data_IF_618382090133
#
_entry.id   IF_618382090133
#
_cell.length_a   1.000
_cell.length_b   1.000
_cell.length_c   1.000
_cell.angle_alpha   90.00
_cell.angle_beta   90.00
_cell.angle_gamma   90.00
#
_symmetry.space_group_name_H-M   'P 1'
#
loop_
_entity.id
_entity.type
_entity.pdbx_description
1 polymer ?
#
# COMPACT_ATOMS: atom_id res chain seq x y z
N UNK A 1 -17.92 8.18 -0.36
CA UNK A 1 -17.26 7.30 1.21
C UNK A 1 -15.46 7.89 1.56
N UNK A 2 -15.12 8.32 0.17
CA UNK A 2 -13.57 9.42 0.36
C UNK A 2 -13.33 9.66 1.93
N UNK A 3 -14.50 10.93 2.43
CA UNK A 3 -14.08 11.68 3.36
C UNK A 3 -13.58 11.04 4.76
N UNK A 4 -14.64 9.61 4.84
CA UNK A 4 -14.88 8.96 6.16
C UNK A 4 -13.42 8.15 6.30
N UNK A 5 -12.55 7.44 5.47
CA UNK A 5 -11.76 6.85 4.89
C UNK A 5 -10.68 8.00 5.12
N UNK A 6 -10.35 9.20 4.98
CA UNK A 6 -9.39 9.88 4.97
C UNK A 6 -9.03 10.39 6.73
N UNK A 7 -10.65 10.89 7.08
CA UNK A 7 -10.84 10.43 8.54
C UNK A 7 -9.91 9.54 9.49
N UNK A 8 -10.63 8.32 9.42
CA UNK A 8 -9.62 7.31 9.88
C UNK A 8 -8.17 7.37 9.40
N UNK A 9 -7.51 7.26 8.23
CA UNK A 9 -6.23 7.73 8.02
C UNK A 9 -5.47 8.75 8.63
N UNK A 10 -6.15 9.56 8.86
CA UNK A 10 -5.66 11.31 9.57
C UNK A 10 -5.59 10.57 10.96
N UNK A 11 -6.50 10.42 11.51
CA UNK A 11 -6.83 10.24 12.84
C UNK A 11 -5.81 9.80 13.42
N UNK A 12 -5.05 10.27 14.58
CA UNK A 12 -4.16 9.77 15.46
C UNK A 12 -4.87 8.38 16.73
N UNK A 13 -5.08 7.20 15.71
CA UNK A 13 -5.80 6.00 16.20
C UNK A 13 -4.49 5.05 16.79
N UNK A 14 -4.43 5.10 18.30
CA UNK A 14 -3.36 4.05 18.46
C UNK A 14 -3.29 2.78 17.44
N UNK A 15 -2.29 2.56 17.78
CA UNK A 15 -0.86 1.13 16.90
C UNK A 15 -1.98 0.20 17.23
N UNK A 16 -2.56 -0.25 18.20
CA UNK A 16 -3.06 -1.83 18.64
C UNK A 16 -4.20 -1.29 18.16
N UNK A 17 -5.32 -0.73 18.06
CA UNK A 17 -6.83 -0.45 17.54
C UNK A 17 -7.00 -0.28 16.15
N UNK A 18 -5.63 0.21 15.70
CA UNK A 18 -5.46 0.57 14.28
C UNK A 18 -5.71 -1.08 13.67
N UNK A 19 -4.77 -2.02 13.95
CA UNK A 19 -4.36 -3.25 13.70
C UNK A 19 -5.35 -4.36 13.75
N UNK A 20 -6.12 -4.01 15.21
CA UNK A 20 -7.15 -4.65 15.38
C UNK A 20 -8.64 -4.51 15.15
N UNK A 21 -8.66 -3.38 14.37
CA UNK A 21 -10.03 -2.71 14.27
C UNK A 21 -10.05 -2.27 12.84
N UNK A 22 -9.37 -0.76 12.63
CA UNK A 22 -9.76 0.43 11.60
C UNK A 22 -9.26 -0.10 10.92
N UNK A 23 -8.04 -1.39 10.27
CA UNK A 23 -7.41 -1.82 8.93
C UNK A 23 -9.12 -2.33 8.59
N UNK A 24 -9.60 -3.21 9.49
CA UNK A 24 -10.73 -3.75 8.22
C UNK A 24 -11.53 -3.04 7.78
N UNK A 25 -11.95 -2.14 8.65
CA UNK A 25 -13.06 -0.88 8.51
C UNK A 25 -12.49 0.06 7.27
N UNK A 26 -11.76 0.58 7.31
CA UNK A 26 -10.74 1.08 6.22
C UNK A 26 -11.33 0.18 5.00
N UNK A 27 -10.45 -0.99 4.91
CA UNK A 27 -11.08 -2.31 3.54
C UNK A 27 -12.22 -2.20 3.19
N UNK A 28 -12.72 -2.63 3.89
CA UNK A 28 -14.56 -2.82 3.86
C UNK A 28 -15.25 -1.44 3.09
N UNK A 29 -14.63 -0.03 3.31
CA UNK A 29 -15.42 1.20 2.78
C UNK A 29 -14.25 1.06 1.64
N UNK A 30 -13.51 0.69 1.53
CA UNK A 30 -12.41 1.28 -0.36
C UNK A 30 -12.98 0.26 -0.82
N UNK A 31 -13.43 -1.45 -0.40
CA UNK A 31 -14.24 -2.52 -1.65
C UNK A 31 -15.32 -1.70 -2.14
N UNK A 32 -16.08 -0.58 -1.28
CA UNK A 32 -16.95 -0.33 -1.50
C UNK A 32 -17.05 1.58 -2.40
N UNK A 33 -15.82 1.88 -2.65
CA UNK A 33 -15.41 3.04 -3.57
C UNK A 33 -15.99 2.99 -4.29
N UNK A 34 -16.99 3.94 -4.89
CA UNK A 34 -17.36 4.10 -6.54
C UNK A 34 -16.13 5.07 -7.01
N UNK A 35 -15.99 5.13 -8.37
CA UNK A 35 -14.76 6.23 -9.06
C UNK A 35 -14.75 7.40 -8.88
N UNK A 36 -15.77 7.99 -8.17
CA UNK A 36 -15.28 9.27 -8.04
C UNK A 36 -14.72 9.58 -6.67
N UNK A 37 -15.05 8.62 -5.50
CA UNK A 37 -14.23 8.31 -4.18
C UNK A 37 -12.75 8.11 -5.06
N UNK A 38 -12.36 7.18 -5.70
CA UNK A 38 -11.12 6.68 -6.19
C UNK A 38 -10.11 8.44 -6.48
N UNK A 39 -11.07 8.95 -7.53
CA UNK A 39 -10.20 10.20 -8.04
C UNK A 39 -10.04 11.23 -7.18
N UNK A 40 -10.76 11.32 -5.67
CA UNK A 40 -11.01 12.29 -4.89
C UNK A 40 -9.48 11.70 -3.95
N UNK A 41 -9.12 10.25 -3.93
CA UNK A 41 -8.38 9.71 -3.48
C UNK A 41 -7.26 10.25 -4.15
N UNK A 42 -7.18 9.90 -5.30
CA UNK A 42 -6.01 10.25 -6.02
C UNK A 42 -5.48 11.54 -6.51
N UNK A 43 -6.11 12.26 -6.40
CA UNK A 43 -6.22 14.10 -6.31
C UNK A 43 -5.47 14.67 -5.01
N UNK A 44 -6.14 13.78 -3.52
CA UNK A 44 -5.46 14.37 -2.26
C UNK A 44 -4.40 13.42 -2.25
N UNK A 45 -4.24 12.53 -2.58
CA UNK A 45 -3.28 11.64 -2.12
C UNK A 45 -1.53 12.26 -2.26
N UNK A 46 -1.09 12.95 -3.18
CA UNK A 46 0.34 13.72 -3.18
C UNK A 46 0.23 14.94 -1.98
N UNK A 47 -0.57 15.07 -1.08
CA UNK A 47 -0.85 16.26 -0.63
C UNK A 47 -1.17 15.33 0.87
N UNK A 48 -0.85 14.67 1.26
CA UNK A 48 -0.87 13.44 2.73
C UNK A 48 0.41 13.14 2.89
N UNK A 49 0.45 12.75 4.58
CA UNK A 49 1.65 12.95 5.46
C UNK A 49 2.24 11.38 5.07
N UNK A 50 3.25 10.72 5.62
CA UNK A 50 3.59 9.66 5.21
C UNK A 50 2.76 8.57 6.19
N UNK A 51 2.41 8.91 7.74
CA UNK A 51 1.93 7.80 8.36
C UNK A 51 0.64 7.28 7.38
N UNK A 52 -0.69 8.46 6.72
CA UNK A 52 -1.43 8.10 5.86
C UNK A 52 -1.56 7.42 5.35
N UNK A 53 -0.40 7.84 4.22
CA UNK A 53 0.10 6.55 2.97
C UNK A 53 0.21 5.31 3.54
N UNK A 54 1.32 5.32 4.82
CA UNK A 54 1.34 3.73 5.24
C UNK A 54 -0.22 3.22 5.36
N UNK A 55 -0.78 3.44 6.19
CA UNK A 55 -2.10 3.52 6.46
C UNK A 55 -2.76 2.83 5.23
N UNK A 56 -2.83 3.87 4.64
CA UNK A 56 -3.70 3.67 3.18
C UNK A 56 -2.30 2.56 2.65
N UNK A 57 -1.45 2.52 2.03
CA UNK A 57 -1.04 1.07 1.80
C UNK A 57 -1.35 -0.21 2.54
N UNK A 58 -1.33 -0.17 3.43
CA UNK A 58 -1.95 -1.63 4.08
C UNK A 58 -3.10 -2.20 4.38
N UNK A 59 -4.21 -1.54 3.58
CA UNK A 59 -5.26 -1.75 3.12
C UNK A 59 -5.71 -2.03 1.68
N UNK A 60 -4.72 -1.76 0.81
CA UNK A 60 -4.63 -2.58 -0.46
C UNK A 60 -4.50 -3.43 -0.83
N UNK A 61 -4.00 -4.59 -0.68
CA UNK A 61 -3.97 -5.68 -0.91
C UNK A 61 -4.91 -6.99 -1.15
N UNK A 62 -5.95 -6.73 -0.72
CA UNK A 62 -7.36 -8.06 -0.96
C UNK A 62 -8.65 -7.20 -1.01
N UNK A 63 -8.85 -5.99 -2.15
CA UNK A 63 -9.34 -4.96 -2.62
C UNK A 63 -10.68 -6.03 -3.86
N UNK A 64 -9.77 -6.59 -4.53
CA UNK A 64 -10.54 -7.47 -5.53
C UNK A 64 -10.71 -6.02 -6.85
N UNK A 65 -10.34 -5.25 -6.50
CA UNK A 65 -10.43 -4.11 -8.05
C UNK A 65 -9.23 -3.63 -8.41
N UNK A 66 -9.11 -3.14 -9.72
CA UNK A 66 -7.63 -2.38 -10.31
C UNK A 66 -7.55 -1.51 -9.52
N UNK A 67 -8.19 -0.95 -9.02
CA UNK A 67 -7.43 1.21 -8.38
C UNK A 67 -6.50 0.45 -7.05
N UNK A 68 -6.55 -0.79 -6.74
CA UNK A 68 -5.54 -1.11 -5.36
C UNK A 68 -4.10 -1.24 -6.10
N UNK A 69 -3.56 -1.76 -7.26
CA UNK A 69 -2.40 -1.69 -7.90
C UNK A 69 -2.23 -0.30 -8.47
N UNK A 70 -2.98 -0.21 -9.06
CA UNK A 70 -2.48 1.49 -9.41
C UNK A 70 -2.31 2.72 -8.74
N UNK A 71 -3.31 2.63 -7.19
CA UNK A 71 -3.02 3.16 -6.19
C UNK A 71 -1.32 2.98 -5.69
N UNK A 72 -1.14 1.67 -5.18
CA UNK A 72 0.01 0.90 -4.94
C UNK A 72 1.47 1.27 -5.61
N UNK A 73 1.19 1.11 -7.08
CA UNK A 73 2.28 2.04 -7.71
C UNK A 73 2.10 3.09 -7.69
N UNK A 74 1.47 4.33 -7.53
CA UNK A 74 1.50 5.62 -7.14
C UNK A 74 2.62 5.37 -5.48
N UNK A 75 1.98 4.82 -4.56
CA UNK A 75 2.61 4.72 -3.43
C UNK A 75 3.93 4.55 -3.03
N UNK A 76 4.41 3.38 -3.87
CA UNK A 76 5.72 2.78 -3.93
C UNK A 76 6.88 3.97 -4.35
N UNK A 77 6.78 4.82 -5.27
CA UNK A 77 7.34 5.71 -5.94
C UNK A 77 7.82 6.85 -4.40
N UNK A 78 8.33 6.06 -3.41
CA UNK A 78 8.72 7.10 -2.45
C UNK A 78 10.13 6.97 -2.03
N UNK A 79 10.86 7.36 -1.05
CA UNK A 79 11.60 7.05 -0.12
C UNK A 79 11.46 6.53 1.37
N UNK A 80 10.53 7.04 2.02
CA UNK A 80 10.00 6.65 3.05
C UNK A 80 9.77 4.71 3.11
N UNK A 81 10.65 4.55 4.14
CA UNK A 81 10.96 2.79 4.54
C UNK A 81 9.79 2.29 4.91
N UNK A 82 8.98 2.50 5.92
CA UNK A 82 7.84 2.08 6.33
C UNK A 82 6.55 1.90 4.96
N UNK A 83 7.05 3.02 3.97
CA UNK A 83 5.25 3.16 3.19
C UNK A 83 6.27 2.01 2.27
N UNK A 84 7.13 1.77 1.77
CA UNK A 84 8.21 1.24 1.07
C UNK A 84 7.43 -0.32 1.29
N UNK A 85 7.88 -1.02 2.81
CA UNK A 85 7.04 -2.47 3.20
C UNK A 85 5.85 -2.41 3.21
N UNK A 86 4.76 -1.36 3.98
CA UNK A 86 3.31 -1.41 3.58
C UNK A 86 3.15 -1.89 2.23
N UNK A 87 4.01 -0.75 1.21
CA UNK A 87 3.76 -1.20 -0.31
C UNK A 87 3.85 -2.63 -0.47
N UNK A 88 4.90 -3.02 -0.04
CA UNK A 88 5.67 -4.23 -0.77
C UNK A 88 4.70 -5.39 0.32
N UNK A 89 4.17 -5.36 1.44
CA UNK A 89 3.20 -5.73 1.70
C UNK A 89 1.68 -6.59 1.23
N UNK A 90 1.30 -5.26 0.72
CA UNK A 90 -0.02 -5.71 -0.19
C UNK A 90 0.29 -5.78 -1.41
N UNK A 91 1.36 -5.37 -2.39
CA UNK A 91 1.53 -5.59 -3.42
C UNK A 91 1.68 -7.67 -3.08
N UNK A 92 2.49 -8.09 -2.40
CA UNK A 92 2.70 -9.58 -2.56
C UNK A 92 1.54 -10.28 -2.09
N UNK A 93 0.33 -9.59 -2.15
CA UNK A 93 -1.18 -10.07 -2.42
C UNK A 93 -1.70 -10.18 -3.32
N UNK A 94 -1.15 -9.37 -4.01
CA UNK A 94 -2.02 -9.08 -5.28
C UNK A 94 -0.81 -9.58 -7.23
N UNK A 95 -2.27 -9.53 -7.62
CA UNK A 95 -1.44 -10.42 -9.01
C UNK A 95 -0.50 -9.48 -9.58
N UNK A 96 0.86 -9.28 -9.31
CA UNK A 96 1.99 -8.75 -10.29
C UNK A 96 2.67 -9.20 -11.48
N UNK A 97 1.70 -9.88 -11.98
CA UNK A 97 1.97 -10.13 -13.32
C UNK A 97 1.68 -9.72 -14.43
N UNK A 98 1.04 -9.03 -14.28
CA UNK A 98 0.02 -7.83 -14.63
C UNK A 98 0.76 -6.73 -15.11
N UNK A 99 1.93 -6.34 -14.21
CA UNK A 99 3.08 -5.45 -14.15
C UNK A 99 4.28 -5.29 -15.46
N UNK A 100 3.80 -3.89 -16.12
CA UNK A 100 5.31 -4.39 -17.19
C UNK A 100 6.33 -4.29 -16.55
N UNK A 101 7.69 -4.29 -17.55
CA UNK A 101 9.07 -5.07 -17.25
C UNK A 101 9.65 -3.38 -16.37
N UNK A 102 9.07 -2.22 -16.77
CA UNK A 102 9.90 -1.37 -16.11
C UNK A 102 9.33 -1.30 -14.17
N UNK A 103 8.42 -1.37 -14.18
CA UNK A 103 7.59 -1.22 -12.65
C UNK A 103 8.12 -2.66 -12.05
N UNK A 104 8.60 -3.63 -12.74
CA UNK A 104 8.94 -4.40 -12.33
C UNK A 104 10.18 -4.52 -11.36
N UNK A 105 10.60 -3.90 -12.52
CA UNK A 105 12.53 -3.21 -12.30
C UNK A 105 12.81 -2.57 -11.47
N UNK A 106 11.60 -1.08 -11.43
CA UNK A 106 11.61 -0.20 -10.20
C UNK A 106 11.32 -0.42 -8.98
N UNK A 107 10.29 -1.28 -8.82
CA UNK A 107 9.58 -2.39 -7.50
C UNK A 107 11.45 -2.81 -7.29
N UNK A 108 12.00 -3.73 -7.74
CA UNK A 108 12.50 -4.75 -7.59
C UNK A 108 14.03 -3.71 -6.96
N UNK A 109 14.29 -2.76 -7.52
CA UNK A 109 15.41 -1.79 -7.24
C UNK A 109 15.47 -1.37 -5.77
N UNK A 110 14.11 -0.73 -5.42
CA UNK A 110 14.03 -0.33 -4.29
C UNK A 110 13.88 -1.51 -3.20
N UNK A 111 12.88 -2.09 -3.50
CA UNK A 111 12.80 -3.78 -2.62
C UNK A 111 14.35 -4.18 -2.15
N UNK A 112 15.36 -4.18 -3.36
CA UNK A 112 16.35 -4.66 -2.68
C UNK A 112 17.43 -3.83 -1.69
N UNK A 113 17.40 -2.54 -2.27
CA UNK A 113 18.06 -1.52 -1.43
C UNK A 113 17.41 -1.44 -0.13
N UNK A 114 16.16 -1.89 0.35
CA UNK A 114 15.46 -1.69 1.64
C UNK A 114 15.59 -2.91 2.36
N UNK A 115 15.89 -4.42 1.89
CA UNK A 115 16.22 -4.86 2.37
C UNK A 115 17.59 -4.96 3.44
N UNK A 116 18.54 -4.25 3.27
CA UNK A 116 19.60 -4.19 4.46
C UNK A 116 19.61 -3.00 5.44
N UNK A 117 18.43 -2.64 5.63
CA UNK A 117 18.17 -1.82 6.32
C UNK A 117 16.41 -2.00 7.38
N UNK A 118 16.12 -3.40 6.78
CA UNK A 118 15.02 -3.34 7.01
C UNK A 118 15.40 -4.64 8.33
N UNK A 119 14.63 -4.91 9.51
CA UNK A 119 14.07 -5.91 10.59
C UNK A 119 13.90 -7.58 9.74
N UNK A 120 13.84 -8.59 10.30
CA UNK A 120 13.60 -9.64 9.76
C UNK A 120 12.18 -9.63 9.59
N UNK A 121 11.62 -9.54 10.30
CA UNK A 121 9.86 -9.74 9.78
C UNK A 121 10.16 -9.29 8.45
N UNK A 122 10.24 -7.62 8.09
CA UNK A 122 9.73 -7.05 6.74
C UNK A 122 10.96 -7.93 5.87
N UNK A 123 11.73 -8.12 6.07
CA UNK A 123 12.81 -9.00 5.23
C UNK A 123 11.99 -10.25 4.77
N UNK A 124 11.39 -10.84 5.33
CA UNK A 124 10.57 -12.00 4.97
C UNK A 124 9.83 -11.56 3.56
N UNK A 125 8.73 -10.15 3.80
CA UNK A 125 7.99 -9.39 2.95
C UNK A 125 8.49 -9.45 2.05
N UNK A 126 9.15 -8.83 2.06
CA UNK A 126 10.39 -8.42 0.40
C UNK A 126 10.79 -8.97 -0.09
N UNK A 127 11.29 -10.79 0.49
CA UNK A 127 11.73 -11.63 0.13
C UNK A 127 10.62 -12.29 -1.33
N UNK A 128 9.72 -12.26 -0.44
CA UNK A 128 8.28 -13.15 -0.91
C UNK A 128 8.10 -12.20 -1.80
N UNK A 129 8.02 -10.85 -1.79
CA UNK A 129 7.09 -9.85 -3.23
C UNK A 129 8.17 -10.11 -4.36
N UNK A 130 9.43 -10.23 -4.08
CA UNK A 130 10.39 -10.29 -5.32
C UNK A 130 10.70 -11.46 -5.64
N UNK A 131 10.34 -12.70 -5.02
CA UNK A 131 10.16 -14.19 -5.44
C UNK A 131 8.89 -13.75 -6.83
N UNK A 132 7.55 -13.42 -6.28
CA UNK A 132 6.70 -12.96 -6.97
C UNK A 132 7.10 -12.18 -8.37
N UNK A 133 7.53 -11.29 -7.74
CA UNK A 133 7.97 -10.94 -9.46
C UNK A 133 9.28 -11.26 -10.23
N UNK A 134 9.74 -12.09 -9.86
CA UNK A 134 10.43 -13.02 -11.21
C UNK A 134 9.82 -14.37 -11.53
N UNK A 135 8.45 -14.30 -11.38
CA UNK A 135 7.39 -14.77 -12.25
C UNK A 135 7.17 -14.33 -12.95
#
# INVERSE_FOLDING_TARGET
>A
MFTKVNEYLTDNIPMNYWYDECIFIVEDMLKNFEDEDWKNLYKELPHKEANWKVKLAECLGNLGNKYELECLLILINTNDNDLLIACADSLRNLDVSKLNIDNKKIITSKIVNLLNKSGKAAQSVLRDLLNKLKG
#
